data_IF_346300435558
#
_entry.id   IF_346300435558
#
_cell.length_a   1.000
_cell.length_b   1.000
_cell.length_c   1.000
_cell.angle_alpha   90.00
_cell.angle_beta   90.00
_cell.angle_gamma   90.00
#
_symmetry.space_group_name_H-M   'P 1'
#
loop_
_entity.id
_entity.type
_entity.pdbx_description
1 polymer ?
#
# COMPACT_ATOMS: atom_id res chain seq x y z
N UNK A 1 -10.12 -6.62 3.56
CA UNK A 1 -8.67 -5.10 3.35
C UNK A 1 -8.28 -6.00 1.97
N UNK A 2 -7.92 -4.94 0.74
CA UNK A 2 -7.47 -5.33 0.01
C UNK A 2 -5.77 -4.87 -0.13
N UNK A 3 -4.94 -5.49 -0.67
CA UNK A 3 -3.60 -5.16 -0.53
C UNK A 3 -3.09 -4.22 -2.26
N UNK A 4 -2.58 -2.88 -1.73
CA UNK A 4 -2.75 -2.24 -3.06
C UNK A 4 -1.34 -2.09 -3.25
N UNK A 5 -0.31 -1.91 -2.60
CA UNK A 5 1.27 -1.67 -2.34
C UNK A 5 2.40 -1.96 -1.18
N UNK A 6 3.18 -3.08 -2.34
CA UNK A 6 4.22 -3.53 -0.97
C UNK A 6 5.78 -2.26 -1.43
N UNK A 7 6.06 -2.13 -0.75
CA UNK A 7 7.38 -1.24 -1.14
C UNK A 7 8.00 -0.90 0.72
N UNK A 8 8.88 -0.88 0.76
CA UNK A 8 9.53 -0.71 1.46
C UNK A 8 10.19 0.53 1.68
N UNK A 9 9.76 1.67 0.84
CA UNK A 9 9.63 3.06 1.02
C UNK A 9 8.87 3.91 1.91
N UNK A 10 9.25 4.43 3.07
CA UNK A 10 8.12 5.07 3.89
C UNK A 10 7.76 6.44 3.40
N UNK A 11 8.08 6.93 2.39
CA UNK A 11 8.22 8.31 1.97
C UNK A 11 6.70 7.92 0.93
N UNK A 12 7.05 7.14 0.50
CA UNK A 12 6.02 6.99 -1.14
C UNK A 12 4.21 6.30 -0.23
N UNK A 13 4.88 5.41 0.83
CA UNK A 13 3.73 5.01 1.52
C UNK A 13 2.74 6.27 1.76
N UNK A 14 3.44 6.63 3.21
CA UNK A 14 2.60 8.35 4.12
C UNK A 14 2.35 9.28 2.54
N UNK A 15 2.93 9.56 1.44
CA UNK A 15 1.95 10.04 0.56
C UNK A 15 0.86 9.34 -0.04
N UNK A 16 0.66 7.92 -0.46
CA UNK A 16 -0.18 7.34 -0.81
C UNK A 16 -1.45 7.40 0.51
N UNK A 17 -1.10 7.47 1.51
CA UNK A 17 -1.91 7.01 2.39
C UNK A 17 -2.83 8.40 2.74
N UNK A 18 -1.72 9.61 2.71
CA UNK A 18 -2.49 10.86 2.79
C UNK A 18 -3.41 11.29 1.41
N UNK A 19 -2.82 10.88 0.55
CA UNK A 19 -4.10 11.39 -0.64
C UNK A 19 -5.14 10.60 -0.70
N UNK A 20 -5.15 9.43 -0.16
CA UNK A 20 -6.01 8.58 0.01
C UNK A 20 -6.86 9.01 0.86
N UNK A 21 -6.62 9.77 2.17
CA UNK A 21 -7.58 9.98 3.50
C UNK A 21 -7.99 11.36 3.02
N UNK A 22 -6.98 11.90 2.28
CA UNK A 22 -7.65 13.43 1.66
C UNK A 22 -9.12 12.73 0.52
N UNK A 23 -9.27 11.59 0.08
CA UNK A 23 -10.30 11.20 -0.85
C UNK A 23 -11.70 10.45 0.30
N UNK A 24 -11.28 10.27 1.74
CA UNK A 24 -12.07 9.75 2.30
C UNK A 24 -12.07 8.13 2.51
N UNK A 25 -10.52 7.45 1.82
CA UNK A 25 -11.04 6.32 2.31
C UNK A 25 -9.21 5.93 3.01
N UNK A 26 -9.57 4.94 4.20
CA UNK A 26 -9.11 5.00 5.16
C UNK A 26 -7.79 3.87 5.20
N UNK A 27 -6.79 3.93 4.95
CA UNK A 27 -5.48 3.33 4.53
C UNK A 27 -4.67 2.72 5.53
N UNK A 28 -4.58 1.01 5.61
CA UNK A 28 -3.94 0.90 6.63
C UNK A 28 -1.91 0.42 6.17
N UNK A 29 -1.21 0.54 7.08
CA UNK A 29 0.19 0.33 6.52
C UNK A 29 0.48 -0.87 7.35
N UNK A 30 0.80 -1.90 6.79
CA UNK A 30 1.47 -2.94 7.70
C UNK A 30 2.64 -3.56 7.63
N UNK A 31 3.25 -3.69 9.04
CA UNK A 31 4.82 -3.64 8.96
C UNK A 31 4.64 -5.14 9.28
N UNK A 32 5.92 -5.76 8.92
CA UNK A 32 6.27 -7.41 9.25
C UNK A 32 7.31 -6.95 10.16
N UNK A 33 6.58 -7.09 11.31
CA UNK A 33 8.03 -6.83 12.50
C UNK A 33 8.54 -8.53 13.13
N UNK A 34 7.88 -9.36 12.58
CA UNK A 34 8.24 -10.39 13.07
C UNK A 34 9.63 -10.92 12.44
N UNK A 35 9.84 -10.22 11.44
CA UNK A 35 10.90 -10.52 11.05
C UNK A 35 12.28 -10.23 11.60
N UNK A 36 12.25 -9.66 12.05
CA UNK A 36 13.18 -9.82 13.27
C UNK A 36 13.98 -10.64 13.90
N UNK A 37 13.40 -11.70 13.90
CA UNK A 37 13.50 -13.10 14.29
C UNK A 37 14.69 -13.60 13.46
N UNK A 38 14.40 -13.45 12.43
CA UNK A 38 14.91 -13.87 11.47
C UNK A 38 16.50 -13.22 11.07
N UNK A 39 16.36 -12.41 11.12
CA UNK A 39 17.43 -11.28 10.98
C UNK A 39 17.41 -10.94 9.91
N UNK A 40 16.83 -11.10 9.48
CA UNK A 40 16.62 -10.96 8.00
C UNK A 40 16.86 -9.43 7.57
N UNK A 41 17.31 -8.89 8.40
CA UNK A 41 17.68 -7.12 8.00
C UNK A 41 16.91 -6.53 7.52
N UNK A 42 15.74 -6.22 8.02
CA UNK A 42 14.47 -5.49 8.14
C UNK A 42 14.24 -5.48 6.46
N UNK A 43 14.05 -5.99 5.69
CA UNK A 43 14.29 -5.57 4.02
C UNK A 43 12.77 -5.92 4.27
N UNK A 44 12.09 -6.48 4.88
CA UNK A 44 10.69 -7.09 4.65
C UNK A 44 10.10 -6.06 3.92
N UNK A 45 8.78 -5.84 2.81
CA UNK A 45 8.10 -4.50 2.46
C UNK A 45 7.16 -4.39 3.48
N UNK A 46 6.61 -2.84 3.61
CA UNK A 46 5.07 -2.73 4.48
C UNK A 46 4.38 -2.87 3.00
N UNK A 47 3.21 -3.53 3.25
CA UNK A 47 2.05 -2.98 2.54
C UNK A 47 0.97 -2.21 2.99
N UNK A 48 0.20 -1.36 1.81
CA UNK A 48 -0.52 -0.51 2.30
C UNK A 48 -2.33 -1.77 2.10
N UNK A 49 -2.77 -1.42 2.44
CA UNK A 49 -4.37 -1.91 2.59
C UNK A 49 -5.30 -0.99 2.34
N UNK A 50 -6.72 -1.23 1.97
CA UNK A 50 -7.66 -0.61 2.41
C UNK A 50 -8.96 -1.18 2.06
N UNK A 51 -10.00 -0.80 2.65
CA UNK A 51 -10.96 -1.40 3.18
C UNK A 51 -11.87 -1.97 1.52
N UNK A 52 -12.88 -3.05 2.16
CA UNK A 52 -13.03 -4.06 0.59
C UNK A 52 -14.27 -2.99 0.50
N UNK A 53 -14.15 -2.71 -1.22
CA UNK A 53 -15.49 -2.44 -1.95
C UNK A 53 -14.59 -0.69 -1.97
N UNK A 54 -13.33 -0.26 -1.64
CA UNK A 54 -12.60 0.91 -1.73
C UNK A 54 -11.65 0.85 -2.85
N UNK A 55 -11.04 -0.74 -3.10
CA UNK A 55 -9.90 -0.67 -3.55
C UNK A 55 -10.08 0.14 -5.36
N UNK A 56 -11.55 0.10 -6.15
CA UNK A 56 -11.64 0.69 -7.32
C UNK A 56 -11.03 2.27 -6.83
N UNK A 57 -11.76 2.77 -6.14
CA UNK A 57 -11.60 4.28 -6.29
C UNK A 57 -10.10 4.34 -5.66
N UNK A 58 -9.41 3.87 -4.55
CA UNK A 58 -7.93 4.13 -3.99
C UNK A 58 -7.11 3.19 -5.71
N UNK A 59 -7.45 2.80 -6.35
CA UNK A 59 -6.42 2.31 -7.40
C UNK A 59 -6.58 3.59 -8.16
N UNK A 60 -7.69 4.36 -8.64
CA UNK A 60 -7.79 5.15 -9.46
C UNK A 60 -7.23 6.62 -9.00
N UNK A 61 -7.20 6.53 -7.77
CA UNK A 61 -6.40 7.84 -7.12
C UNK A 61 -4.87 7.67 -7.54
N UNK A 62 -4.48 6.52 -7.33
CA UNK A 62 -3.32 6.38 -7.12
C UNK A 62 -2.54 6.40 -8.51
N UNK A 63 -3.60 6.32 -9.76
CA UNK A 63 -3.05 6.25 -10.83
C UNK A 63 -3.13 7.73 -11.09
N UNK A 64 -4.07 8.17 -10.22
CA UNK A 64 -4.34 10.08 -10.90
C UNK A 64 -3.02 10.65 -10.00
N UNK A 65 -2.24 10.34 -9.42
CA UNK A 65 -1.12 10.87 -8.90
C UNK A 65 0.48 10.34 -9.49
N UNK A 66 -0.08 9.46 -10.80
CA UNK A 66 1.23 8.98 -11.12
C UNK A 66 2.16 7.95 -10.17
N UNK A 67 1.34 7.24 -9.87
CA UNK A 67 1.80 6.59 -8.95
C UNK A 67 1.17 4.69 -9.20
N UNK A 68 0.58 4.71 -10.50
CA UNK A 68 0.33 3.59 -10.96
C UNK A 68 1.03 2.41 -11.08
N UNK A 69 2.32 2.60 -11.24
CA UNK A 69 3.32 1.57 -11.32
C UNK A 69 3.45 1.14 -9.73
N UNK A 70 3.17 1.53 -8.85
CA UNK A 70 3.36 0.91 -7.62
C UNK A 70 2.41 -0.39 -7.42
N UNK A 71 1.19 -0.02 -7.84
CA UNK A 71 0.07 -0.89 -7.55
C UNK A 71 0.51 -2.12 -8.05
N UNK A 72 0.26 -3.32 -7.42
CA UNK A 72 0.49 -4.62 -7.56
C UNK A 72 -0.69 -5.41 -8.11
N UNK A 73 -0.62 -6.19 -9.19
CA UNK A 73 -1.52 -6.79 -9.76
C UNK A 73 -1.67 -7.39 -9.34
N UNK A 74 -2.96 -7.32 -8.95
CA UNK A 74 -3.85 -8.36 -8.42
C UNK A 74 -5.06 -9.53 -9.52
N UNK A 75 -5.02 -9.05 -10.15
CA UNK A 75 -5.74 -10.06 -11.45
C UNK A 75 -4.90 -10.41 -11.94
N UNK A 76 -3.58 -10.98 -11.24
CA UNK A 76 -2.44 -11.49 -12.37
C UNK A 76 -3.42 -13.10 -12.64
N UNK A 77 -3.63 -13.15 -13.61
CA UNK A 77 -4.38 -14.45 -13.79
C UNK A 77 -3.31 -15.67 -14.01
#
# INVERSE_FOLDING_TARGET
MHELIRTNDPVLLSYVEQILGEAGIFAVILDTNMSVLEGSLGMLPRRLLVPEGRETAARRIICEADLGQWLIDEKSP
#
